data_IF_321803163794
#
_entry.id   IF_321803163794
#
_cell.length_a   1.000
_cell.length_b   1.000
_cell.length_c   1.000
_cell.angle_alpha   90.00
_cell.angle_beta   90.00
_cell.angle_gamma   90.00
#
_symmetry.space_group_name_H-M   'P 1'
#
loop_
_entity.id
_entity.type
_entity.pdbx_description
1 polymer ?
#
# COMPACT_ATOMS: atom_id res chain seq x y z
N UNK A 1 13.66 10.38 -25.92
CA UNK A 1 13.89 8.96 -25.25
C UNK A 1 15.03 7.91 -24.67
N UNK A 2 16.32 8.42 -25.30
CA UNK A 2 17.66 7.98 -24.44
C UNK A 2 17.95 9.05 -23.66
N UNK A 3 17.68 10.31 -23.32
CA UNK A 3 17.87 11.05 -22.37
C UNK A 3 17.32 10.91 -21.09
N UNK A 4 16.03 10.54 -21.14
CA UNK A 4 15.44 10.55 -19.82
C UNK A 4 15.59 8.89 -18.91
N UNK A 5 16.25 8.20 -19.92
CA UNK A 5 16.72 6.33 -19.50
C UNK A 5 18.75 6.89 -18.51
N UNK A 6 18.66 7.25 -19.27
CA UNK A 6 20.18 7.73 -18.98
C UNK A 6 19.88 8.25 -17.23
N UNK A 7 18.90 9.23 -17.39
CA UNK A 7 18.72 10.44 -15.88
C UNK A 7 18.72 9.10 -14.75
N UNK A 8 17.91 8.07 -15.26
CA UNK A 8 16.81 6.58 -14.32
C UNK A 8 18.36 6.12 -14.09
N UNK A 9 19.81 5.71 -14.48
CA UNK A 9 20.31 5.07 -14.67
C UNK A 9 21.27 5.32 -13.31
N UNK A 10 21.27 6.77 -13.13
CA UNK A 10 22.36 7.34 -11.57
C UNK A 10 21.46 7.77 -11.09
N UNK A 11 20.24 7.01 -10.53
CA UNK A 11 19.24 7.21 -9.19
C UNK A 11 19.21 6.33 -8.52
N UNK A 12 19.34 4.93 -9.51
CA UNK A 12 18.91 3.33 -8.74
C UNK A 12 20.21 3.05 -7.51
N UNK A 13 20.86 3.45 -7.24
CA UNK A 13 22.10 2.99 -6.46
C UNK A 13 21.36 4.01 -4.88
N UNK A 14 21.25 5.10 -5.15
CA UNK A 14 20.64 5.97 -4.05
C UNK A 14 19.12 5.11 -3.43
N UNK A 15 18.05 5.13 -4.49
CA UNK A 15 16.92 4.24 -4.59
C UNK A 15 17.18 2.69 -3.34
N UNK A 16 18.20 2.42 -3.86
CA UNK A 16 18.60 1.09 -3.26
C UNK A 16 19.16 0.86 -1.18
N UNK A 17 19.95 1.71 -1.56
CA UNK A 17 20.28 2.69 0.13
C UNK A 17 19.18 2.87 0.32
N UNK A 18 18.16 3.60 -0.06
CA UNK A 18 17.21 4.63 0.86
C UNK A 18 16.05 3.24 1.47
N UNK A 19 15.88 2.33 0.09
CA UNK A 19 14.82 1.07 0.67
C UNK A 19 15.17 0.04 1.20
N UNK A 20 16.59 -0.42 1.30
CA UNK A 20 17.31 -1.22 2.24
C UNK A 20 17.56 -0.43 3.88
N UNK A 21 17.82 0.74 3.97
CA UNK A 21 18.13 1.29 5.57
C UNK A 21 16.75 1.03 5.82
N UNK A 22 15.69 1.76 5.06
CA UNK A 22 13.88 1.71 5.31
C UNK A 22 13.87 -0.06 5.95
N UNK A 23 13.84 -1.02 5.40
CA UNK A 23 13.89 -2.27 5.74
C UNK A 23 14.06 -2.36 6.91
N UNK A 24 15.38 -2.27 7.23
CA UNK A 24 16.01 -2.27 8.56
C UNK A 24 15.64 -1.46 9.62
N UNK A 25 15.30 -0.20 9.55
CA UNK A 25 14.52 0.16 10.13
C UNK A 25 13.10 0.00 10.79
N UNK A 26 12.50 -0.86 9.42
CA UNK A 26 11.30 -0.84 9.93
C UNK A 26 11.39 -2.52 10.83
N UNK A 27 12.52 -3.37 10.88
CA UNK A 27 12.27 -4.34 11.32
C UNK A 27 13.14 -4.07 12.88
N UNK A 28 13.26 -3.17 13.44
CA UNK A 28 13.65 -2.86 14.32
C UNK A 28 12.45 -2.07 15.11
N UNK A 29 11.84 -1.39 14.34
CA UNK A 29 10.79 -0.53 14.71
C UNK A 29 9.46 -1.42 15.62
N UNK A 30 9.01 -2.70 14.51
CA UNK A 30 8.32 -3.35 14.61
C UNK A 30 8.04 -4.52 15.95
N UNK A 31 9.22 -4.61 16.40
CA UNK A 31 9.17 -5.09 17.69
C UNK A 31 9.64 -3.76 18.85
N UNK A 32 9.94 -2.35 19.04
CA UNK A 32 9.78 -1.63 19.51
C UNK A 32 8.38 -0.88 19.65
N UNK A 33 7.85 -0.74 18.44
CA UNK A 33 5.94 -0.50 18.52
C UNK A 33 5.30 -1.59 19.32
N UNK A 34 5.64 -3.21 19.45
CA UNK A 34 4.70 -3.84 20.58
C UNK A 34 5.07 -3.98 21.63
N UNK A 35 6.42 -3.69 22.22
CA UNK A 35 6.99 -3.49 23.20
C UNK A 35 6.75 -1.91 24.17
N UNK A 36 6.36 -1.19 22.96
CA UNK A 36 6.29 0.43 23.62
C UNK A 36 4.20 0.49 24.22
N UNK A 37 3.27 -0.34 23.32
CA UNK A 37 2.16 0.02 23.70
C UNK A 37 2.05 -1.20 24.96
N UNK A 38 2.58 -2.50 24.50
CA UNK A 38 2.77 -3.35 25.89
C UNK A 38 3.03 -2.62 27.17
N UNK A 39 4.03 -1.85 27.46
CA UNK A 39 4.09 -0.90 28.68
C UNK A 39 3.37 0.46 29.07
N UNK A 40 2.54 0.53 28.43
CA UNK A 40 1.68 1.79 28.19
C UNK A 40 0.42 1.46 28.74
N UNK A 41 0.35 1.06 30.07
CA UNK A 41 -0.59 0.71 31.14
C UNK A 41 -1.44 1.93 30.89
N UNK A 42 -1.54 2.94 30.59
CA UNK A 42 -2.74 4.21 30.59
C UNK A 42 -3.90 3.94 29.69
N UNK A 43 -3.60 3.04 28.69
CA UNK A 43 -4.94 2.06 27.87
C UNK A 43 -5.53 1.55 28.02
N UNK A 44 -6.88 1.99 29.59
CA UNK A 44 -7.82 1.97 29.72
C UNK A 44 -8.83 1.05 29.12
N UNK A 45 -8.76 0.96 28.06
CA UNK A 45 -9.70 0.40 27.35
C UNK A 45 -8.94 -0.92 26.54
N UNK A 46 -8.93 -1.97 27.11
CA UNK A 46 -8.34 -3.75 26.53
C UNK A 46 -8.67 -3.65 24.64
N UNK A 47 -10.15 -2.86 24.36
CA UNK A 47 -10.38 -3.40 23.07
C UNK A 47 -9.61 -1.96 22.08
N UNK A 48 -9.61 -0.78 22.42
CA UNK A 48 -8.69 0.18 21.97
C UNK A 48 -7.20 -0.43 21.92
N UNK A 49 -6.38 -0.92 22.89
CA UNK A 49 -5.33 -1.43 22.90
C UNK A 49 -5.06 -2.40 21.78
N UNK A 50 -5.76 -3.27 21.87
CA UNK A 50 -5.87 -4.64 21.53
C UNK A 50 -6.12 -3.71 19.34
N UNK A 51 -7.20 -3.14 19.12
CA UNK A 51 -7.36 -2.40 17.75
C UNK A 51 -6.08 -1.99 17.16
N UNK A 52 -5.58 -0.92 18.35
CA UNK A 52 -4.32 0.09 17.81
C UNK A 52 -2.99 -1.20 17.60
N UNK A 53 -2.33 -1.84 18.37
CA UNK A 53 -1.77 -2.81 18.19
C UNK A 53 -1.70 -3.36 16.91
N UNK A 54 -3.42 -4.65 16.87
CA UNK A 54 -3.46 -5.10 14.99
C UNK A 54 -2.84 -3.83 14.20
N UNK A 55 -3.80 -3.14 14.16
CA UNK A 55 -3.56 -2.05 13.02
C UNK A 55 -2.19 -1.53 13.00
N UNK A 56 -1.90 -0.97 13.75
CA UNK A 56 -0.32 -0.83 14.03
C UNK A 56 0.78 -1.59 13.18
N UNK A 57 0.95 -3.44 14.01
CA UNK A 57 1.69 -4.01 13.37
C UNK A 57 1.35 -4.49 11.85
N UNK A 58 -0.26 -4.75 11.63
CA UNK A 58 -0.37 -4.94 10.56
C UNK A 58 0.04 -3.77 9.37
N UNK A 59 0.14 -2.58 9.43
CA UNK A 59 0.64 -1.31 8.74
C UNK A 59 2.69 -1.40 8.90
N UNK A 60 3.14 -2.16 9.72
CA UNK A 60 4.36 -2.14 9.60
C UNK A 60 4.65 -3.77 9.29
N UNK A 61 4.13 -4.45 8.58
CA UNK A 61 4.01 -5.58 8.23
C UNK A 61 3.87 -5.52 6.92
N UNK A 62 2.73 -4.86 6.00
CA UNK A 62 2.54 -4.19 4.79
C UNK A 62 3.39 -3.06 4.18
N UNK A 63 4.20 -2.79 5.26
CA UNK A 63 5.26 -1.45 5.21
C UNK A 63 5.99 -2.48 4.11
N UNK A 64 6.92 -3.03 5.53
CA UNK A 64 8.00 -4.36 5.24
C UNK A 64 8.16 -5.36 4.13
N UNK A 65 6.88 -5.42 4.00
CA UNK A 65 6.44 -6.72 2.35
C UNK A 65 6.26 -5.63 1.18
N UNK A 66 5.90 -4.79 1.08
CA UNK A 66 6.30 -3.86 0.22
C UNK A 66 7.62 -3.46 -0.31
N UNK A 67 8.53 -3.08 0.56
CA UNK A 67 10.04 -2.50 0.43
C UNK A 67 10.53 -3.56 -0.24
N UNK A 68 10.29 -4.79 0.21
CA UNK A 68 10.89 -6.00 0.36
C UNK A 68 10.66 -6.45 -1.01
N UNK A 69 9.60 -6.43 -1.56
CA UNK A 69 8.81 -6.99 -2.81
C UNK A 69 9.28 -5.99 -3.88
N UNK A 70 9.36 -4.19 -3.44
CA UNK A 70 9.83 -3.34 -4.01
C UNK A 70 11.58 -3.56 -4.44
N UNK A 71 12.20 -3.91 -3.77
CA UNK A 71 13.77 -3.97 -3.89
C UNK A 71 14.11 -5.58 -4.80
N UNK A 72 12.93 -6.76 -4.64
CA UNK A 72 13.07 -7.55 -5.55
C UNK A 72 13.10 -7.12 -7.12
N UNK A 73 11.93 -6.59 -6.99
CA UNK A 73 11.70 -5.74 -8.50
C UNK A 73 12.47 -5.14 -9.21
N UNK A 74 13.16 -4.40 -8.48
CA UNK A 74 14.26 -3.54 -8.57
C UNK A 74 15.05 -4.20 -9.10
N UNK A 75 15.54 -5.14 -8.34
CA UNK A 75 17.05 -6.25 -8.73
C UNK A 75 16.33 -7.04 -10.16
N UNK A 76 15.30 -7.38 -10.13
CA UNK A 76 14.76 -7.99 -12.04
C UNK A 76 14.89 -7.45 -12.69
N UNK A 77 14.44 -5.65 -12.55
CA UNK A 77 14.81 -4.87 -13.34
C UNK A 77 15.85 -4.35 -13.87
N UNK A 78 16.69 -4.15 -13.08
CA UNK A 78 18.27 -3.92 -13.34
C UNK A 78 18.40 -5.27 -13.99
N UNK A 79 18.73 -6.41 -13.69
CA UNK A 79 19.40 -7.80 -14.30
C UNK A 79 18.87 -7.93 -15.73
N UNK A 80 17.45 -7.46 -16.46
CA UNK A 80 16.65 -7.35 -17.68
C UNK A 80 17.37 -6.25 -18.15
N UNK A 81 17.82 -4.84 -18.13
CA UNK A 81 18.57 -3.88 -18.53
C UNK A 81 19.83 -4.28 -18.74
N UNK A 82 20.54 -5.27 -18.09
CA UNK A 82 21.92 -5.57 -17.89
C UNK A 82 21.86 -6.77 -19.30
N UNK A 83 20.81 -7.77 -19.07
CA UNK A 83 20.89 -8.97 -20.03
C UNK A 83 20.57 -8.00 -21.52
N UNK A 84 19.65 -6.95 -21.69
CA UNK A 84 18.89 -6.26 -22.68
C UNK A 84 20.48 -5.50 -23.46
N UNK A 85 21.30 -4.91 -22.83
CA UNK A 85 22.59 -4.52 -22.96
C UNK A 85 23.74 -5.64 -23.69
N UNK A 86 23.93 -6.61 -23.15
CA UNK A 86 24.76 -7.91 -23.66
C UNK A 86 24.22 -8.40 -25.20
N UNK A 87 22.79 -8.41 -24.86
CA UNK A 87 22.13 -9.33 -26.16
C UNK A 87 21.18 -8.10 -26.87
N UNK A 88 21.51 -7.14 -27.47
CA UNK A 88 20.78 -5.77 -28.24
C UNK A 88 19.72 -6.49 -29.30
N UNK A 89 20.14 -7.74 -29.63
CA UNK A 89 19.42 -8.75 -31.03
C UNK A 89 17.63 -9.44 -30.11
N UNK A 90 17.72 -8.88 -28.74
CA UNK A 90 16.74 -9.90 -27.83
C UNK A 90 16.47 -11.07 -28.39
N UNK A 91 15.43 -12.21 -28.62
CA UNK A 91 15.07 -13.40 -28.28
C UNK A 91 15.20 -14.34 -29.85
N UNK A 92 16.42 -14.88 -29.77
CA UNK A 92 16.40 -16.01 -30.86
C UNK A 92 15.66 -17.14 -30.92
N UNK A 93 14.60 -17.24 -31.48
CA UNK A 93 13.75 -18.37 -31.94
C UNK A 93 14.75 -19.68 -32.22
N UNK A 94 15.39 -19.63 -33.24
CA UNK A 94 15.86 -20.85 -33.76
C UNK A 94 16.93 -21.69 -32.68
N UNK A 95 17.73 -20.74 -31.77
CA UNK A 95 18.02 -21.00 -30.70
C UNK A 95 17.16 -22.44 -29.70
N UNK A 96 16.22 -21.54 -29.45
CA UNK A 96 14.97 -22.51 -28.75
C UNK A 96 14.24 -23.77 -29.48
N UNK A 97 15.14 -25.10 -28.65
CA UNK A 97 14.34 -26.30 -29.72
C UNK A 97 13.06 -27.03 -28.47
N UNK A 98 12.95 -26.44 -27.92
CA UNK A 98 11.51 -27.19 -26.95
C UNK A 98 10.90 -27.45 -27.51
N UNK A 99 10.10 -28.41 -27.44
CA UNK A 99 8.86 -29.34 -27.95
C UNK A 99 7.84 -28.86 -26.93
N UNK A 100 6.50 -29.10 -28.13
CA UNK A 100 4.81 -28.93 -27.40
C UNK A 100 4.84 -29.79 -26.06
N UNK A 101 4.51 -29.87 -24.86
CA UNK A 101 3.83 -28.76 -24.83
C UNK A 101 4.67 -27.53 -24.16
N UNK A 102 5.78 -27.63 -23.92
CA UNK A 102 7.15 -26.38 -23.38
C UNK A 102 7.53 -25.17 -24.13
N UNK A 103 6.82 -25.73 -25.58
CA UNK A 103 7.06 -24.58 -26.73
C UNK A 103 6.74 -23.50 -25.89
N UNK A 104 7.16 -22.50 -25.98
CA UNK A 104 7.02 -20.78 -25.48
C UNK A 104 7.20 -20.41 -26.82
N UNK A 105 5.69 -20.03 -27.04
CA UNK A 105 5.01 -18.62 -27.67
C UNK A 105 5.79 -17.26 -27.85
N UNK A 106 6.96 -17.24 -28.58
CA UNK A 106 8.07 -16.24 -28.25
C UNK A 106 7.67 -15.43 -29.47
N UNK A 107 7.60 -14.08 -29.56
CA UNK A 107 7.58 -13.53 -30.69
C UNK A 107 8.72 -12.45 -31.75
N UNK A 108 9.15 -13.21 -32.96
CA UNK A 108 10.30 -12.93 -33.40
C UNK A 108 11.00 -11.71 -33.37
N UNK A 109 11.98 -11.78 -33.12
CA UNK A 109 12.99 -10.39 -32.06
C UNK A 109 11.90 -9.59 -31.15
N UNK A 110 11.20 -10.42 -30.36
CA UNK A 110 11.00 -9.80 -29.10
C UNK A 110 11.70 -8.93 -28.17
N UNK A 111 11.42 -7.79 -27.73
CA UNK A 111 12.53 -6.59 -27.52
C UNK A 111 12.08 -6.84 -25.62
N UNK A 112 13.44 -6.94 -25.11
CA UNK A 112 13.13 -7.07 -24.12
C UNK A 112 12.93 -5.56 -23.37
N UNK A 113 12.58 -4.53 -24.09
CA UNK A 113 12.30 -3.18 -23.42
C UNK A 113 10.68 -3.00 -23.36
N UNK A 114 9.53 -4.20 -23.44
CA UNK A 114 8.39 -3.94 -23.08
C UNK A 114 8.26 -4.85 -21.40
N UNK A 115 9.01 -6.17 -21.14
CA UNK A 115 8.71 -6.36 -20.02
C UNK A 115 9.89 -5.53 -19.14
N UNK A 116 10.61 -4.70 -19.23
CA UNK A 116 11.52 -3.81 -18.54
C UNK A 116 10.59 -2.66 -18.26
N UNK A 117 9.99 -1.99 -19.27
CA UNK A 117 8.69 -0.99 -18.98
C UNK A 117 7.85 -1.23 -17.78
N UNK A 118 7.63 -2.58 -17.99
CA UNK A 118 6.37 -3.38 -17.07
C UNK A 118 6.85 -3.57 -15.63
N UNK A 119 7.91 -3.96 -15.96
CA UNK A 119 8.47 -4.58 -14.32
C UNK A 119 9.03 -3.07 -13.90
N UNK A 120 9.12 -1.75 -14.32
CA UNK A 120 9.59 -0.41 -13.31
C UNK A 120 8.12 0.37 -13.31
N UNK A 121 6.97 0.06 -14.16
CA UNK A 121 5.63 -0.06 -13.75
C UNK A 121 5.64 -0.48 -12.07
N UNK A 122 5.54 -1.68 -12.50
CA UNK A 122 5.24 -2.47 -11.35
C UNK A 122 6.22 -2.33 -9.94
N UNK A 123 6.87 -1.77 -9.96
CA UNK A 123 7.99 -1.26 -8.90
C UNK A 123 7.74 -0.17 -8.00
N UNK A 124 7.10 1.15 -8.96
CA UNK A 124 5.96 2.12 -8.82
C UNK A 124 4.94 1.97 -7.88
N UNK A 125 4.18 0.83 -8.68
CA UNK A 125 2.62 0.60 -8.07
C UNK A 125 2.81 -0.20 -6.64
N UNK A 126 3.93 -1.27 -6.55
CA UNK A 126 4.17 -1.55 -5.03
C UNK A 126 4.20 -0.68 -4.33
N UNK A 127 5.65 0.14 -4.30
CA UNK A 127 5.63 1.63 -3.06
C UNK A 127 4.74 2.24 -2.78
N UNK A 128 3.80 2.72 -4.24
CA UNK A 128 2.44 3.14 -3.91
C UNK A 128 1.63 2.97 -2.68
N UNK A 129 1.85 1.07 -3.20
CA UNK A 129 0.52 0.83 -2.16
C UNK A 129 0.83 0.85 -0.90
N UNK A 130 1.75 0.59 -0.93
CA UNK A 130 2.32 0.20 0.50
C UNK A 130 2.31 1.31 1.11
N UNK A 131 2.95 2.58 0.76
CA UNK A 131 3.31 3.82 1.77
C UNK A 131 1.86 4.40 1.78
N UNK A 132 0.39 4.18 0.70
CA UNK A 132 -0.67 4.68 1.03
C UNK A 132 -1.83 3.73 2.09
N UNK A 133 -1.54 2.63 1.95
CA UNK A 133 -1.73 1.61 2.97
C UNK A 133 -1.54 1.85 4.04
N UNK A 134 -0.16 2.10 4.31
CA UNK A 134 0.51 2.63 5.82
C UNK A 134 0.07 4.07 6.28
N UNK A 135 -0.32 4.55 5.53
CA UNK A 135 -0.81 5.76 5.72
C UNK A 135 -2.27 5.62 6.46
N UNK A 136 -3.09 5.53 5.53
CA UNK A 136 -4.56 5.10 5.52
C UNK A 136 -4.60 4.35 6.79
N UNK A 137 -3.75 3.09 7.71
CA UNK A 137 -3.87 2.41 8.38
C UNK A 137 -3.34 3.23 9.75
N UNK A 138 -2.36 4.41 9.78
CA UNK A 138 -1.84 5.25 11.01
C UNK A 138 -3.45 6.01 10.96
N UNK A 139 -4.12 6.74 9.90
CA UNK A 139 -4.57 7.48 9.84
C UNK A 139 -6.16 6.75 10.82
N UNK A 140 -6.19 5.74 10.59
CA UNK A 140 -7.30 4.73 11.07
C UNK A 140 -6.98 4.86 12.99
N UNK A 141 -5.42 4.43 13.14
CA UNK A 141 -4.99 4.51 14.81
C UNK A 141 -5.65 6.08 15.32
N UNK A 142 -4.86 7.39 14.43
CA UNK A 142 -5.27 8.43 15.20
C UNK A 142 -6.82 8.68 15.28
N UNK A 143 -7.92 8.45 14.28
CA UNK A 143 -8.89 8.56 14.74
C UNK A 143 -9.75 7.27 16.16
N UNK A 144 -9.28 6.18 15.93
CA UNK A 144 -9.19 5.17 16.92
C UNK A 144 -9.07 6.00 18.49
N UNK A 145 -8.28 6.76 18.52
CA UNK A 145 -7.28 7.74 19.75
C UNK A 145 -8.15 8.68 20.28
N UNK A 146 -8.48 9.37 18.65
CA UNK A 146 -9.44 10.45 18.97
C UNK A 146 -10.83 10.46 19.96
N UNK A 147 -11.40 9.57 18.88
CA UNK A 147 -12.52 8.90 19.55
C UNK A 147 -12.87 8.10 20.48
N UNK A 148 -11.89 7.50 21.28
CA UNK A 148 -11.86 7.14 22.31
C UNK A 148 -11.52 8.09 23.45
N UNK A 149 -10.44 9.33 23.14
CA UNK A 149 -10.25 10.92 24.31
C UNK A 149 -11.90 11.44 24.44
N UNK A 150 -12.59 11.28 23.39
CA UNK A 150 -14.08 12.19 23.80
C UNK A 150 -15.19 12.25 24.94
N UNK A 151 -15.23 10.95 25.31
CA UNK A 151 -15.64 10.53 26.44
C UNK A 151 -15.13 11.16 27.75
N UNK A 152 -13.66 10.68 27.86
CA UNK A 152 -13.08 11.09 29.16
C UNK A 152 -12.71 12.53 29.25
N UNK A 153 -12.48 13.80 27.96
CA UNK A 153 -12.76 15.11 27.93
C UNK A 153 -14.19 15.32 27.94
N UNK A 154 -14.91 14.86 27.92
CA UNK A 154 -16.43 15.62 28.42
C UNK A 154 -17.39 15.16 29.25
N UNK A 155 -16.70 14.23 30.46
CA UNK A 155 -17.60 13.30 31.43
C UNK A 155 -18.01 12.33 30.88
N UNK A 156 -18.31 12.16 29.51
CA UNK A 156 -19.38 11.39 29.87
C UNK A 156 -19.83 9.88 30.13
N UNK A 157 -19.30 9.36 31.10
CA UNK A 157 -18.99 7.88 31.90
C UNK A 157 -21.00 7.57 31.35
N UNK A 158 -21.81 8.18 31.39
CA UNK A 158 -23.40 7.41 31.33
C UNK A 158 -23.76 7.06 29.76
N UNK A 159 -23.42 8.17 28.83
CA UNK A 159 -23.31 7.44 27.75
C UNK A 159 -22.24 6.80 27.19
N UNK A 160 -21.51 6.45 27.60
CA UNK A 160 -19.96 5.63 27.32
C UNK A 160 -20.59 4.29 25.95
N UNK A 161 -21.13 3.19 26.74
CA UNK A 161 -21.76 2.32 25.81
C UNK A 161 -21.79 2.33 24.58
N UNK A 162 -23.12 3.33 24.55
CA UNK A 162 -24.05 3.78 23.20
C UNK A 162 -23.06 4.32 22.08
N UNK A 163 -22.31 5.29 22.80
CA UNK A 163 -21.26 6.39 21.91
C UNK A 163 -20.02 5.15 21.34
N UNK A 164 -19.91 4.45 22.24
CA UNK A 164 -19.15 3.32 21.38
C UNK A 164 -19.45 2.44 20.48
N UNK A 165 -20.23 1.99 20.91
CA UNK A 165 -20.98 1.16 19.70
C UNK A 165 -21.40 2.11 18.42
N UNK A 166 -21.65 3.18 18.41
CA UNK A 166 -21.85 4.30 17.22
C UNK A 166 -20.32 4.05 16.85
N UNK A 167 -19.55 4.41 17.01
CA UNK A 167 -17.97 4.82 16.51
C UNK A 167 -17.86 3.27 16.13
N UNK A 168 -17.70 2.46 16.89
CA UNK A 168 -17.01 0.64 15.82
C UNK A 168 -17.78 0.85 15.19
N UNK A 169 -19.49 0.73 15.24
CA UNK A 169 -20.07 0.73 13.82
C UNK A 169 -19.88 1.79 12.30
N UNK A 170 -19.53 3.28 12.98
CA UNK A 170 -18.91 4.04 12.08
C UNK A 170 -17.41 3.77 11.28
N UNK A 171 -16.52 2.82 11.96
CA UNK A 171 -15.44 2.70 11.37
C UNK A 171 -15.28 1.27 10.93
N UNK A 172 -15.97 0.50 11.32
CA UNK A 172 -16.54 -1.15 10.46
C UNK A 172 -16.99 -0.68 9.06
N UNK A 173 -18.09 0.13 9.04
CA UNK A 173 -18.65 0.66 8.05
C UNK A 173 -17.61 1.39 6.86
N UNK A 174 -17.10 2.14 7.67
CA UNK A 174 -15.84 2.87 6.63
C UNK A 174 -14.56 1.85 6.54
N UNK A 175 -14.34 1.00 6.81
CA UNK A 175 -13.38 -0.12 6.62
C UNK A 175 -14.05 -1.01 5.28
N UNK A 176 -15.13 -1.44 5.54
CA UNK A 176 -15.60 -2.42 4.69
C UNK A 176 -16.04 -1.54 3.37
N UNK A 177 -16.70 -0.10 3.28
CA UNK A 177 -15.70 0.78 2.26
C UNK A 177 -14.78 0.83 1.65
N UNK A 178 -13.68 0.82 2.16
CA UNK A 178 -12.45 0.98 2.24
C UNK A 178 -12.00 -0.41 1.05
N UNK A 179 -12.16 -1.52 1.37
CA UNK A 179 -12.18 -3.03 1.26
C UNK A 179 -12.77 -3.28 -0.29
N UNK A 180 -14.17 -3.01 0.06
CA UNK A 180 -15.11 -3.08 -1.05
C UNK A 180 -14.79 -1.74 -2.37
N UNK A 181 -13.77 -1.30 -2.55
CA UNK A 181 -13.41 0.04 -3.41
C UNK A 181 -14.66 0.77 -3.43
N UNK A 182 -15.32 1.02 -2.33
CA UNK A 182 -16.27 2.50 -2.29
C UNK A 182 -17.77 2.10 -2.39
N UNK A 183 -18.41 0.75 -1.96
CA UNK A 183 -19.22 -0.01 -2.38
C UNK A 183 -20.33 0.55 -2.07
N UNK A 184 -20.35 1.03 -0.79
CA UNK A 184 -21.19 2.04 0.25
C UNK A 184 -21.54 3.42 -0.52
N UNK A 185 -20.62 4.01 -0.95
CA UNK A 185 -20.70 5.34 -1.91
C UNK A 185 -21.35 5.10 -3.43
N UNK A 186 -21.70 4.11 -3.79
CA UNK A 186 -22.45 3.82 -4.67
C UNK A 186 -24.15 4.04 -4.24
N UNK A 187 -24.29 3.25 -3.52
CA UNK A 187 -25.86 3.77 -3.40
C UNK A 187 -26.15 4.84 -2.62
N UNK A 188 -27.13 5.13 -3.31
CA UNK A 188 -27.38 6.76 -3.42
C UNK A 188 -28.01 7.08 -1.81
N UNK A 189 -28.83 6.01 -0.95
CA UNK A 189 -29.48 6.13 0.25
C UNK A 189 -28.78 6.39 1.42
N UNK A 190 -27.57 5.51 0.80
CA UNK A 190 -26.92 5.15 2.25
C UNK A 190 -25.67 6.32 2.09
N UNK A 191 -25.57 6.98 0.84
CA UNK A 191 -24.40 7.67 0.50
C UNK A 191 -24.79 8.85 1.48
N UNK A 192 -26.13 9.14 1.49
CA UNK A 192 -26.70 10.99 2.64
C UNK A 192 -26.40 10.70 3.81
N UNK A 193 -26.96 9.32 4.32
CA UNK A 193 -26.64 9.02 5.92
C UNK A 193 -25.14 8.98 6.31
N UNK A 194 -24.31 8.21 5.19
CA UNK A 194 -23.04 8.27 5.54
C UNK A 194 -21.80 9.53 5.55
N UNK A 195 -22.55 10.00 4.58
CA UNK A 195 -21.91 11.27 3.80
C UNK A 195 -21.03 11.92 4.98
N UNK A 196 -21.80 12.56 5.80
CA UNK A 196 -20.86 13.77 7.43
C UNK A 196 -19.80 12.41 7.88
N UNK A 197 -20.24 11.57 7.75
CA UNK A 197 -18.96 10.72 8.48
C UNK A 197 -17.90 10.00 8.33
N UNK A 198 -18.15 9.85 6.86
CA UNK A 198 -16.96 9.17 5.77
C UNK A 198 -16.24 10.40 5.26
N UNK A 199 -16.93 11.51 5.36
CA UNK A 199 -15.93 13.09 5.44
C UNK A 199 -15.39 13.63 6.37
N UNK A 200 -15.71 13.48 7.45
CA UNK A 200 -14.88 13.54 8.44
C UNK A 200 -13.71 12.51 8.70
N UNK A 201 -14.13 11.08 8.51
CA UNK A 201 -13.02 10.30 8.45
C UNK A 201 -12.00 9.69 7.07
N UNK A 202 -12.12 10.48 6.17
CA UNK A 202 -11.60 10.78 4.69
C UNK A 202 -10.98 11.83 5.75
N UNK A 203 -10.76 12.63 5.90
CA UNK A 203 -10.02 13.98 6.24
C UNK A 203 -9.12 13.35 8.00
N UNK A 204 -9.66 13.29 8.33
CA UNK A 204 -8.97 12.48 9.27
C UNK A 204 -7.58 11.39 8.97
N UNK A 205 -8.38 10.27 8.08
CA UNK A 205 -7.08 9.41 7.72
C UNK A 205 -6.27 9.62 6.39
N UNK A 206 -6.48 11.11 6.45
CA UNK A 206 -5.70 11.49 5.16
C UNK A 206 -5.73 10.91 3.70
N UNK A 207 -6.94 10.47 3.81
CA UNK A 207 -7.51 9.96 2.20
C UNK A 207 -8.46 10.48 1.40
N UNK A 208 -8.43 11.90 1.51
CA UNK A 208 -8.56 12.89 0.45
C UNK A 208 -7.51 13.39 -0.31
N UNK A 209 -5.99 13.10 0.64
CA UNK A 209 -4.63 13.27 0.11
C UNK A 209 -4.17 12.41 -0.45
N UNK A 210 -4.35 11.20 -0.94
CA UNK A 210 -4.25 9.59 -1.03
C UNK A 210 -5.26 9.74 -2.52
N UNK A 211 -6.30 10.12 -2.02
CA UNK A 211 -7.40 9.71 -3.39
C UNK A 211 -7.03 10.33 -4.99
N UNK A 212 -6.37 11.41 -4.62
CA UNK A 212 -5.70 12.21 -5.78
C UNK A 212 -4.83 11.24 -7.22
N UNK A 213 -3.94 10.45 -6.41
CA UNK A 213 -2.86 10.35 -7.03
C UNK A 213 -3.38 8.54 -6.94
N UNK A 214 -4.34 7.90 -6.12
CA UNK A 214 -4.95 6.83 -6.19
C UNK A 214 -6.07 7.37 -7.68
N UNK A 215 -6.86 8.41 -7.78
CA UNK A 215 -7.65 7.81 -8.82
C UNK A 215 -6.46 8.04 -10.51
N UNK A 216 -5.45 8.73 -10.10
CA UNK A 216 -4.35 8.70 -11.35
C UNK A 216 -3.72 7.44 -11.95
N UNK A 217 -3.26 6.52 -10.45
CA UNK A 217 -3.07 5.31 -10.62
C UNK A 217 -4.11 4.14 -11.10
N UNK A 218 -5.34 4.07 -10.68
CA UNK A 218 -6.61 3.41 -11.54
C UNK A 218 -6.96 3.67 -12.87
N UNK A 219 -6.90 4.61 -12.93
CA UNK A 219 -7.35 5.47 -13.95
C UNK A 219 -6.02 4.93 -15.63
N UNK A 220 -5.28 5.02 -14.91
CA UNK A 220 -4.20 4.36 -15.47
C UNK A 220 -3.50 2.91 -15.64
N UNK A 221 -4.14 2.13 -15.33
CA UNK A 221 -3.74 0.76 -14.89
C UNK A 221 -4.76 0.12 -16.12
N UNK A 222 -3.74 -0.43 -17.20
CA UNK A 222 -4.74 -0.92 -18.36
C UNK A 222 -5.88 -2.22 -17.72
N UNK A 223 -7.25 -2.11 -17.82
CA UNK A 223 -8.21 -2.79 -17.73
C UNK A 223 -7.75 -4.44 -17.62
N UNK A 224 -7.47 -4.84 -16.76
CA UNK A 224 -7.15 -6.42 -16.79
C UNK A 224 -8.49 -6.97 -17.54
N UNK A 225 -8.41 -7.90 -19.06
CA UNK A 225 -9.58 -8.34 -19.77
C UNK A 225 -9.30 -9.65 -19.01
N UNK A 226 -9.92 -9.59 -17.99
CA UNK A 226 -10.44 -11.26 -17.56
C UNK A 226 -11.35 -12.29 -18.65
#
# INVERSE_FOLDING_TARGET
LLGTACLRIGGWELELLISGGAIFSLFQLSGSWVNWIESTNEFTFFLGRNMILLIGTLGLELLKIGFITHIMLRALWLAMVCVNYVYPKGIQKERITWKKPFKVDVKENEDLQSPIIKVDRYCGIVIYLSISSTILLTGMIFCIFLFLSVPSILGWEYAYGLYMNIVVLSLSLYVFDLITGGLLRKITYITYITYPIFTLLDTLTLRKFIQKSGFLFFTNIPKLKF
#
